data_IF_942287414748
#
_entry.id   IF_942287414748
#
_cell.length_a   1.000
_cell.length_b   1.000
_cell.length_c   1.000
_cell.angle_alpha   90.00
_cell.angle_beta   90.00
_cell.angle_gamma   90.00
#
_symmetry.space_group_name_H-M   'P 1'
#
loop_
_entity.id
_entity.type
_entity.pdbx_description
1 polymer ?
#
# COMPACT_ATOMS: atom_id res chain seq x y z
N UNK A 1 6.43 22.47 14.64
CA UNK A 1 6.19 23.21 13.22
C UNK A 1 5.21 22.63 12.64
N UNK A 2 4.53 23.74 11.62
CA UNK A 2 3.31 23.40 10.64
C UNK A 2 3.90 22.91 9.13
N UNK A 3 3.69 22.17 8.51
CA UNK A 3 4.11 22.10 6.79
C UNK A 3 3.22 22.69 6.75
N UNK A 4 4.24 23.32 5.06
CA UNK A 4 3.71 24.61 4.35
C UNK A 4 3.50 23.28 2.87
N UNK A 5 2.07 23.06 2.88
CA UNK A 5 1.61 22.28 2.31
C UNK A 5 1.11 23.06 0.94
N UNK A 6 2.32 23.29 -0.39
CA UNK A 6 1.84 24.59 -1.55
C UNK A 6 0.98 23.33 -2.58
N UNK A 7 1.12 21.79 -2.22
CA UNK A 7 0.47 21.58 -3.66
C UNK A 7 0.27 19.96 -2.80
N UNK A 8 -1.37 19.40 -3.27
CA UNK A 8 -1.84 18.34 -3.05
C UNK A 8 -2.48 17.83 -4.20
N UNK A 9 -1.85 16.45 -4.77
CA UNK A 9 -2.14 15.58 -5.65
C UNK A 9 -2.57 14.46 -5.60
N UNK A 10 -3.75 13.65 -6.08
CA UNK A 10 -3.53 12.03 -6.04
C UNK A 10 -3.30 10.80 -6.32
N UNK A 11 -2.35 11.24 -7.34
CA UNK A 11 -1.41 10.63 -8.02
C UNK A 11 0.28 10.97 -8.18
N UNK A 12 0.79 10.17 -7.62
CA UNK A 12 2.70 10.20 -7.42
C UNK A 12 2.41 11.09 -8.55
N UNK A 13 3.03 10.57 -9.81
CA UNK A 13 2.97 11.28 -11.48
C UNK A 13 2.85 12.39 -11.74
N UNK A 14 1.43 13.37 -10.98
CA UNK A 14 1.36 14.28 -11.01
C UNK A 14 2.69 15.15 -9.91
N UNK A 15 2.57 14.27 -9.20
CA UNK A 15 4.01 15.05 -7.80
C UNK A 15 4.56 15.22 -8.19
N UNK A 16 5.35 13.96 -8.83
CA UNK A 16 6.78 13.63 -9.77
C UNK A 16 6.91 15.02 -10.77
N UNK A 17 6.02 15.20 -11.78
CA UNK A 17 5.64 16.23 -12.50
C UNK A 17 6.02 17.61 -11.56
N UNK A 18 5.56 17.98 -11.21
CA UNK A 18 5.57 19.10 -10.51
C UNK A 18 6.96 19.33 -9.17
N UNK A 19 7.74 18.50 -8.88
CA UNK A 19 8.65 18.19 -8.32
C UNK A 19 10.14 18.54 -9.43
N UNK A 20 9.76 18.33 -10.46
CA UNK A 20 10.89 18.24 -11.57
C UNK A 20 11.02 19.76 -12.00
N UNK A 21 9.57 20.14 -11.98
CA UNK A 21 9.59 21.81 -12.56
C UNK A 21 9.74 22.75 -10.92
N UNK A 22 10.63 22.28 -10.10
CA UNK A 22 11.20 23.04 -9.26
C UNK A 22 10.10 23.66 -7.81
N UNK A 23 9.14 22.97 -7.98
CA UNK A 23 7.77 23.30 -6.94
C UNK A 23 8.35 22.93 -5.78
N UNK A 24 9.37 21.68 -5.23
CA UNK A 24 9.63 21.81 -4.18
C UNK A 24 9.63 20.13 -4.09
N UNK A 25 9.72 19.81 -2.68
CA UNK A 25 9.82 18.64 -1.82
C UNK A 25 8.27 17.85 -2.21
N UNK A 26 8.14 16.53 -3.06
CA UNK A 26 7.55 15.40 -3.33
C UNK A 26 7.36 14.46 -1.95
N UNK A 27 6.27 13.90 -1.31
CA UNK A 27 6.22 12.89 -0.46
C UNK A 27 4.98 11.98 -1.16
N UNK A 28 5.42 10.80 -1.57
CA UNK A 28 4.91 9.67 -1.96
C UNK A 28 5.42 8.35 -1.78
N UNK A 29 4.22 7.05 -2.51
CA UNK A 29 4.55 6.01 -1.45
C UNK A 29 5.89 5.40 -1.98
N UNK A 30 6.51 4.43 -1.87
CA UNK A 30 7.81 4.08 -2.29
C UNK A 30 7.45 3.03 -3.17
N UNK A 31 6.35 2.67 -3.23
CA UNK A 31 6.11 2.22 -4.63
C UNK A 31 6.14 2.66 -6.01
N UNK A 32 5.72 3.87 -5.64
CA UNK A 32 5.82 4.96 -6.96
C UNK A 32 6.93 5.59 -7.36
N UNK A 33 8.44 5.30 -6.64
CA UNK A 33 9.42 5.49 -6.76
C UNK A 33 10.14 4.47 -7.48
N UNK A 34 9.74 4.64 -9.30
CA UNK A 34 10.36 3.44 -10.07
C UNK A 34 12.00 3.46 -10.63
N UNK A 35 12.43 2.18 -11.56
CA UNK A 35 13.89 2.89 -11.58
C UNK A 35 14.39 3.61 -12.26
N UNK A 36 13.24 4.14 -13.41
CA UNK A 36 13.89 5.12 -14.15
C UNK A 36 13.69 6.52 -13.40
N UNK A 37 12.98 6.53 -11.90
CA UNK A 37 13.07 7.93 -11.69
C UNK A 37 14.13 8.09 -11.52
N UNK A 38 15.71 7.30 -11.06
CA UNK A 38 16.63 7.88 -10.49
C UNK A 38 17.32 8.82 -11.24
N UNK A 39 16.97 8.69 -12.73
CA UNK A 39 17.53 10.04 -13.69
C UNK A 39 17.53 11.61 -13.44
N UNK A 40 15.98 11.60 -12.85
CA UNK A 40 15.40 12.67 -12.47
C UNK A 40 15.34 12.77 -11.03
N UNK A 41 15.11 12.15 -10.10
CA UNK A 41 15.09 12.50 -8.95
C UNK A 41 16.14 11.77 -7.51
N UNK A 42 16.17 12.22 -6.36
CA UNK A 42 17.13 11.86 -5.32
C UNK A 42 15.66 11.31 -4.22
N UNK A 43 16.32 9.89 -4.04
CA UNK A 43 14.53 9.68 -3.26
C UNK A 43 15.62 9.46 -1.64
N UNK A 44 14.71 9.78 -0.67
CA UNK A 44 14.98 9.72 0.34
C UNK A 44 14.49 8.94 1.39
N UNK A 45 14.47 7.78 2.01
CA UNK A 45 13.57 6.99 2.73
C UNK A 45 12.99 8.07 4.00
N UNK A 46 11.28 7.80 4.05
CA UNK A 46 10.50 8.08 5.13
C UNK A 46 9.83 7.25 6.46
N UNK A 47 10.45 6.24 6.48
CA UNK A 47 10.50 5.19 7.01
C UNK A 47 10.51 5.34 8.53
N UNK A 48 10.99 6.38 8.67
CA UNK A 48 11.44 6.37 10.36
C UNK A 48 10.76 7.65 10.59
N UNK A 49 9.76 8.52 9.84
CA UNK A 49 9.15 9.87 9.71
C UNK A 49 7.79 9.58 9.65
N UNK A 50 7.29 8.74 8.50
CA UNK A 50 6.24 8.35 8.57
C UNK A 50 5.66 6.89 9.22
N UNK A 51 4.24 6.46 9.72
CA UNK A 51 4.08 5.15 9.80
C UNK A 51 3.85 4.43 8.48
N UNK A 52 4.10 2.86 8.51
CA UNK A 52 3.29 1.98 7.43
C UNK A 52 1.99 2.67 7.11
N UNK A 53 1.55 2.50 5.75
CA UNK A 53 0.25 2.63 5.58
C UNK A 53 0.58 1.05 4.96
N UNK A 54 -0.94 0.40 5.46
CA UNK A 54 -1.46 -1.29 4.97
C UNK A 54 -2.39 -1.04 3.91
N UNK A 55 -2.35 -1.62 3.35
CA UNK A 55 -3.23 -1.99 1.81
C UNK A 55 -4.49 -2.62 1.93
N UNK A 56 -6.15 -2.38 1.94
CA UNK A 56 -6.72 -3.21 2.22
C UNK A 56 -7.62 -3.91 0.99
N UNK A 57 -7.87 -5.26 1.18
CA UNK A 57 -9.40 -5.83 0.42
C UNK A 57 -10.76 -5.66 1.46
N UNK A 58 -11.35 -4.74 0.04
CA UNK A 58 -12.94 -4.46 1.28
C UNK A 58 -14.06 -5.12 -0.26
N UNK A 59 -14.53 -5.74 0.75
CA UNK A 59 -15.89 -6.39 -0.37
C UNK A 59 -17.05 -5.90 1.11
N UNK A 60 -18.38 -6.33 0.55
CA UNK A 60 -19.48 -6.50 1.34
C UNK A 60 -19.98 -7.34 1.76
N UNK A 61 -20.19 -7.17 3.28
CA UNK A 61 -20.52 -8.37 3.97
C UNK A 61 -21.63 -9.08 3.92
N UNK A 62 -21.36 -9.99 3.35
CA UNK A 62 -22.49 -11.49 3.20
C UNK A 62 -22.45 -11.37 1.89
N UNK A 63 -21.48 -10.94 1.24
CA UNK A 63 -21.46 -11.31 -0.25
C UNK A 63 -21.01 -12.63 -0.41
N UNK A 64 -21.19 -13.46 -1.36
CA UNK A 64 -20.36 -14.70 -1.70
C UNK A 64 -19.25 -14.77 -2.66
N UNK A 65 -18.54 -14.89 -2.09
CA UNK A 65 -17.20 -14.96 -2.88
C UNK A 65 -17.11 -15.94 -3.24
N UNK A 66 -16.87 -15.94 -4.32
CA UNK A 66 -16.97 -16.85 -5.48
C UNK A 66 -15.20 -17.06 -5.69
N UNK A 67 -14.91 -18.94 -6.19
CA UNK A 67 -13.38 -18.72 -6.19
C UNK A 67 -12.59 -18.26 -7.07
N UNK A 68 -13.34 -17.63 -7.73
CA UNK A 68 -12.50 -16.46 -8.86
C UNK A 68 -11.96 -15.45 -8.03
N UNK A 69 -12.94 -14.55 -7.01
CA UNK A 69 -12.64 -13.53 -6.08
C UNK A 69 -11.82 -14.29 -4.89
N UNK A 70 -11.55 -15.35 -4.62
CA UNK A 70 -10.56 -15.67 -3.66
C UNK A 70 -9.20 -16.34 -4.36
N UNK A 71 -9.01 -17.32 -5.49
CA UNK A 71 -7.90 -16.60 -6.39
C UNK A 71 -7.58 -15.39 -6.37
N UNK A 72 -8.31 -14.53 -7.19
CA UNK A 72 -7.71 -13.10 -7.46
C UNK A 72 -7.04 -12.51 -5.85
N UNK A 73 -7.49 -12.69 -4.98
CA UNK A 73 -7.32 -12.20 -3.55
C UNK A 73 -5.75 -12.59 -3.03
N UNK A 74 -5.87 -13.97 -3.05
CA UNK A 74 -4.91 -14.96 -2.72
C UNK A 74 -3.30 -14.61 -3.83
N UNK A 75 -3.78 -14.50 -5.27
CA UNK A 75 -2.83 -13.72 -6.23
C UNK A 75 -2.28 -12.72 -6.09
N UNK A 76 -2.75 -12.02 -5.23
CA UNK A 76 -2.17 -10.42 -4.63
C UNK A 76 -1.72 -10.61 -3.47
N UNK A 77 -1.81 -11.17 -2.28
CA UNK A 77 -1.79 -11.70 -1.29
C UNK A 77 -1.71 -12.69 -0.76
N UNK A 78 -0.84 -13.33 -1.29
CA UNK A 78 0.12 -14.66 -1.35
C UNK A 78 -0.03 -15.49 0.44
N UNK A 79 0.38 -14.66 1.38
CA UNK A 79 0.68 -14.72 2.81
C UNK A 79 -1.33 -15.07 3.50
N UNK A 80 -2.37 -14.55 2.70
CA UNK A 80 -3.64 -15.05 3.27
C UNK A 80 -4.27 -16.22 2.39
N UNK A 81 -4.11 -17.13 3.37
CA UNK A 81 -4.74 -18.43 2.47
C UNK A 81 -6.08 -18.25 2.38
N UNK A 82 -6.49 -19.26 1.15
CA UNK A 82 -7.88 -19.10 0.59
C UNK A 82 -8.59 -19.37 1.85
N UNK A 83 -8.45 -20.52 2.66
CA UNK A 83 -9.56 -20.41 4.13
C UNK A 83 -9.67 -19.41 4.99
N UNK A 84 -7.96 -18.11 5.44
CA UNK A 84 -8.24 -17.29 5.83
C UNK A 84 -9.52 -16.58 5.42
N UNK A 85 -9.39 -16.43 3.73
CA UNK A 85 -10.58 -15.17 3.12
C UNK A 85 -11.50 -15.89 3.34
N UNK A 86 -12.25 -17.07 3.22
CA UNK A 86 -13.40 -17.54 3.67
C UNK A 86 -13.99 -16.86 5.02
N UNK A 87 -13.02 -17.47 5.89
CA UNK A 87 -13.19 -17.35 7.61
C UNK A 87 -13.49 -15.78 7.31
N UNK A 88 -12.80 -14.58 6.74
CA UNK A 88 -12.51 -13.60 7.01
C UNK A 88 -13.75 -12.35 6.43
N UNK A 89 -14.57 -13.35 5.79
CA UNK A 89 -16.11 -13.28 4.63
C UNK A 89 -16.70 -13.20 5.53
N UNK A 90 -17.07 -14.36 6.40
CA UNK A 90 -17.99 -14.69 7.30
C UNK A 90 -18.10 -14.09 8.63
N UNK A 91 -17.11 -12.98 8.67
CA UNK A 91 -17.02 -12.57 10.08
C UNK A 91 -17.82 -11.20 10.26
N UNK A 92 -18.44 -11.27 11.32
CA UNK A 92 -19.82 -9.73 11.54
C UNK A 92 -18.55 -8.58 12.23
N UNK A 93 -17.97 -8.57 12.46
CA UNK A 93 -17.41 -7.46 13.06
C UNK A 93 -15.67 -6.85 12.45
N UNK A 94 -14.98 -5.71 12.26
CA UNK A 94 -13.55 -5.55 11.98
C UNK A 94 -12.98 -5.92 13.15
N UNK A 95 -12.98 -6.02 14.43
CA UNK A 95 -12.61 -6.82 15.40
C UNK A 95 -12.28 -7.92 14.88
N UNK A 96 -13.59 -8.99 14.52
CA UNK A 96 -12.85 -10.36 14.30
C UNK A 96 -11.78 -10.35 13.12
N UNK A 97 -11.98 -9.73 12.11
CA UNK A 97 -11.15 -9.62 11.20
C UNK A 97 -9.62 -9.49 11.46
N UNK A 98 -9.44 -8.48 12.67
CA UNK A 98 -8.12 -8.48 12.63
C UNK A 98 -7.44 -9.45 13.92
N UNK A 99 -8.29 -9.82 14.32
CA UNK A 99 -8.03 -11.50 15.24
C UNK A 99 -7.51 -12.32 14.03
N UNK A 100 -8.26 -12.46 13.51
CA UNK A 100 -8.12 -14.05 12.43
C UNK A 100 -7.01 -13.68 11.65
N UNK A 101 -6.32 -12.06 11.34
CA UNK A 101 -5.15 -12.09 10.64
C UNK A 101 -4.16 -10.84 11.32
N UNK A 102 -4.41 -10.81 12.86
CA UNK A 102 -3.32 -10.07 13.57
C UNK A 102 -2.07 -10.70 13.75
N UNK A 103 -2.19 -12.40 13.38
CA UNK A 103 -0.76 -13.16 13.50
C UNK A 103 0.17 -13.50 12.01
N UNK A 104 -0.37 -12.78 11.03
CA UNK A 104 0.07 -12.38 10.12
C UNK A 104 1.01 -11.77 9.86
N UNK A 105 2.33 -11.73 9.38
CA UNK A 105 3.07 -10.50 8.89
C UNK A 105 2.86 -10.44 7.36
N UNK A 106 2.91 -8.97 7.21
CA UNK A 106 2.04 -8.71 5.80
C UNK A 106 3.40 -8.00 5.20
N UNK A 107 3.57 -8.53 3.77
CA UNK A 107 4.94 -8.21 3.06
C UNK A 107 5.01 -6.50 2.97
N UNK A 108 6.27 -6.12 3.13
CA UNK A 108 6.12 -4.50 2.83
C UNK A 108 6.74 -4.16 1.25
N UNK A 109 5.94 -3.28 0.69
CA UNK A 109 6.50 -2.87 -0.64
C UNK A 109 6.98 -1.69 -0.63
N UNK A 110 7.92 -1.14 -1.41
CA UNK A 110 9.12 -0.52 -1.93
C UNK A 110 9.25 -0.46 -3.21
N UNK A 111 10.02 1.12 -3.22
CA UNK A 111 10.31 1.57 -4.66
C UNK A 111 11.59 0.38 -5.05
N UNK A 112 12.38 1.12 -6.28
CA UNK A 112 13.12 0.14 -6.67
C UNK A 112 14.49 -0.04 -5.72
N UNK A 113 14.90 0.82 -4.83
CA UNK A 113 16.15 0.74 -4.16
C UNK A 113 15.80 -0.49 -2.65
N UNK A 114 14.12 -0.29 -2.58
CA UNK A 114 13.49 -0.90 -1.62
C UNK A 114 13.26 -2.55 -1.73
N UNK A 115 14.04 -3.34 -2.72
CA UNK A 115 13.51 -4.64 -2.94
C UNK A 115 14.75 -5.41 -2.30
N UNK A 116 15.61 -5.20 -1.79
CA UNK A 116 16.50 -5.65 -1.10
C UNK A 116 17.03 -6.25 0.55
N UNK A 117 15.78 -7.02 0.89
CA UNK A 117 15.52 -7.51 2.14
C UNK A 117 14.76 -9.33 1.79
#
# INVERSE_FOLDING_TARGET
>A
MEPNVVFAARDADIIKTYVKMGMGIGIVSGMAYECDDHENFAAISGETIFPKCTAWFGFRRGMLLTNYVISFINLFAPHISPKLIVKAAEANKQSDINKILGGIELPVKGGCDQIQT
#
